data_IF_647427160319
#
_entry.id   IF_647427160319
#
_cell.length_a   1.000
_cell.length_b   1.000
_cell.length_c   1.000
_cell.angle_alpha   90.00
_cell.angle_beta   90.00
_cell.angle_gamma   90.00
#
_symmetry.space_group_name_H-M   'P 1'
#
loop_
_entity.id
_entity.type
_entity.pdbx_description
1 polymer ?
#
# COMPACT_ATOMS: atom_id res chain seq x y z
N UNK A 1 12.92 11.03 -6.58
CA UNK A 1 11.30 10.31 -6.53
C UNK A 1 10.69 10.53 -5.35
N UNK A 2 9.36 10.98 -4.83
CA UNK A 2 9.13 11.58 -3.76
C UNK A 2 7.84 11.25 -3.31
N UNK A 3 7.92 9.59 -3.26
CA UNK A 3 6.79 8.50 -2.83
C UNK A 3 7.71 8.33 -1.40
N UNK A 4 7.44 8.25 -0.08
CA UNK A 4 7.60 8.89 1.09
C UNK A 4 8.26 7.45 1.64
N UNK A 5 7.78 6.34 1.51
CA UNK A 5 8.53 5.00 1.71
C UNK A 5 9.39 4.88 1.23
N UNK A 6 10.32 5.09 -0.01
CA UNK A 6 11.24 5.04 -0.70
C UNK A 6 12.13 5.73 -0.30
N UNK A 7 11.27 6.82 0.30
CA UNK A 7 12.88 7.88 1.32
C UNK A 7 13.29 7.26 2.31
N UNK A 8 12.21 6.80 2.95
CA UNK A 8 12.15 6.43 4.74
C UNK A 8 13.00 5.27 4.68
N UNK A 9 13.27 4.11 3.24
CA UNK A 9 13.54 2.94 3.65
C UNK A 9 14.75 2.65 2.85
N UNK A 10 16.02 2.10 3.72
CA UNK A 10 17.47 1.71 2.74
C UNK A 10 17.08 0.82 1.46
N UNK A 11 18.02 1.05 0.71
CA UNK A 11 17.74 -0.32 -0.57
C UNK A 11 17.83 -1.42 -0.16
N UNK A 12 18.46 -1.91 1.00
CA UNK A 12 18.20 -3.45 0.81
C UNK A 12 16.61 -3.62 1.81
N UNK A 13 16.06 -2.91 2.33
CA UNK A 13 14.64 -2.74 2.88
C UNK A 13 14.16 -3.14 1.84
N UNK A 14 14.01 -2.20 0.56
CA UNK A 14 12.87 -2.34 -0.03
C UNK A 14 12.84 -3.25 -1.40
N UNK A 15 14.37 -3.84 -1.54
CA UNK A 15 14.00 -5.03 -2.47
C UNK A 15 13.28 -6.74 -1.83
N UNK A 16 13.03 -6.63 0.23
CA UNK A 16 12.79 -7.49 0.45
C UNK A 16 11.22 -7.22 1.10
N UNK A 17 10.48 -5.44 0.66
CA UNK A 17 9.35 -4.79 1.57
C UNK A 17 8.43 -5.80 0.40
N UNK A 18 7.99 -6.26 -0.38
CA UNK A 18 6.86 -7.29 -1.14
C UNK A 18 7.26 -8.27 -0.16
N UNK A 19 8.26 -9.29 -0.30
CA UNK A 19 7.86 -10.69 0.38
C UNK A 19 7.65 -10.28 2.32
N UNK A 20 8.10 -9.24 2.84
CA UNK A 20 8.26 -8.86 4.25
C UNK A 20 6.99 -8.47 4.25
N UNK A 21 6.01 -7.53 3.33
CA UNK A 21 4.85 -7.68 3.49
C UNK A 21 3.78 -8.96 3.28
N UNK A 22 4.35 -9.70 2.72
CA UNK A 22 3.17 -11.05 2.40
C UNK A 22 3.70 -11.65 3.66
N UNK A 23 4.98 -11.83 4.33
CA UNK A 23 4.74 -12.75 5.48
C UNK A 23 4.00 -12.08 6.57
N UNK A 24 4.26 -10.87 6.64
CA UNK A 24 3.04 -9.69 7.49
C UNK A 24 1.74 -9.76 7.65
N UNK A 25 0.80 -9.94 6.24
CA UNK A 25 -0.23 -10.11 5.52
C UNK A 25 -0.31 -11.54 5.76
N UNK A 26 0.29 -12.85 6.02
CA UNK A 26 0.01 -13.75 6.26
C UNK A 26 0.09 -14.38 7.89
N UNK A 27 0.58 -13.48 8.49
CA UNK A 27 0.63 -13.83 9.65
C UNK A 27 -0.56 -13.15 10.82
N UNK A 28 -1.44 -12.15 10.01
CA UNK A 28 -2.29 -11.26 10.61
C UNK A 28 -3.31 -11.83 9.73
N UNK A 29 -3.52 -12.68 8.74
CA UNK A 29 -4.46 -13.14 7.89
C UNK A 29 -5.04 -14.23 8.43
N UNK A 30 -4.48 -15.23 9.24
CA UNK A 30 -4.33 -16.50 9.34
C UNK A 30 -5.82 -16.52 10.27
N UNK A 31 -6.21 -15.47 11.03
CA UNK A 31 -7.67 -15.31 11.91
C UNK A 31 -8.72 -14.72 11.25
N UNK A 32 -8.50 -13.68 10.63
CA UNK A 32 -9.37 -13.36 10.19
C UNK A 32 -8.95 -12.46 8.58
N UNK A 33 -9.38 -12.31 7.29
CA UNK A 33 -8.84 -11.23 6.36
C UNK A 33 -9.97 -9.81 6.37
N UNK A 34 -9.52 -8.98 6.70
CA UNK A 34 -9.85 -7.66 6.44
C UNK A 34 -9.88 -6.96 5.33
N UNK A 35 -10.53 -6.05 4.52
CA UNK A 35 -10.45 -4.63 3.92
C UNK A 35 -9.37 -4.15 4.41
N UNK A 36 -8.59 -3.56 5.52
CA UNK A 36 -7.14 -2.85 6.39
C UNK A 36 -6.53 -3.81 6.03
N UNK A 37 -6.02 -4.77 5.59
CA UNK A 37 -5.30 -5.87 5.19
C UNK A 37 -5.04 -5.71 3.72
N UNK A 38 -6.43 -5.84 3.25
CA UNK A 38 -5.97 -5.82 1.70
C UNK A 38 -5.75 -3.87 1.06
N UNK A 39 -5.71 -2.68 1.90
CA UNK A 39 -5.32 -1.75 1.50
C UNK A 39 -3.87 -1.40 1.67
N UNK A 40 -3.00 -2.20 3.13
CA UNK A 40 -2.02 -2.77 2.99
C UNK A 40 -1.16 -2.91 1.88
N UNK A 41 -2.16 -4.21 1.43
CA UNK A 41 -1.42 -5.20 0.59
C UNK A 41 -1.19 -3.97 -0.85
N UNK A 42 -2.00 -3.25 -1.31
CA UNK A 42 -2.52 -2.60 -2.53
C UNK A 42 -1.16 -1.42 -2.05
N UNK A 43 -1.02 -0.98 -1.01
CA UNK A 43 -0.20 0.20 -0.76
C UNK A 43 1.47 -0.44 -1.34
N UNK A 44 1.40 -1.34 -0.55
CA UNK A 44 2.98 -1.96 -0.72
C UNK A 44 3.15 -2.61 -2.80
N UNK A 45 2.01 -3.10 -2.95
CA UNK A 45 1.75 -3.57 -4.44
C UNK A 45 2.22 -2.36 -5.25
N UNK A 46 1.95 -0.71 -5.03
CA UNK A 46 2.20 0.22 -5.75
C UNK A 46 3.98 1.00 -5.37
N UNK A 47 3.98 1.16 -4.20
CA UNK A 47 5.43 1.44 -4.03
C UNK A 47 6.11 0.62 -4.85
N UNK A 48 6.00 -1.12 -4.83
CA UNK A 48 7.07 -1.76 -5.08
C UNK A 48 7.08 -1.78 -7.17
N UNK A 49 6.11 -2.00 -7.18
CA UNK A 49 5.43 -1.45 -8.65
C UNK A 49 6.46 0.15 -9.69
N UNK A 50 6.37 1.12 -8.35
CA UNK A 50 6.93 2.48 -8.75
C UNK A 50 8.34 2.44 -8.67
N UNK A 51 8.72 1.11 -7.80
CA UNK A 51 10.03 1.43 -7.46
C UNK A 51 11.12 1.08 -8.87
N UNK A 52 10.36 0.97 -9.82
CA UNK A 52 10.88 0.16 -11.04
C UNK A 52 11.05 1.58 -12.09
N UNK A 53 10.50 2.57 -11.80
CA UNK A 53 10.24 3.85 -12.84
C UNK A 53 11.34 5.23 -12.34
N UNK A 54 12.04 5.24 -13.25
CA UNK A 54 13.13 6.74 -13.06
C UNK A 54 11.85 8.15 -12.87
N UNK A 55 10.69 7.91 -13.94
CA UNK A 55 9.95 9.35 -13.89
C UNK A 55 8.69 8.80 -13.60
N UNK A 56 8.12 9.46 -12.47
CA UNK A 56 6.40 9.20 -12.15
C UNK A 56 6.00 10.66 -11.86
N UNK A 57 4.63 10.71 -12.76
CA UNK A 57 3.59 11.38 -12.63
C UNK A 57 3.17 11.84 -11.79
N UNK A 58 3.17 13.07 -10.84
CA UNK A 58 2.94 13.98 -9.43
C UNK A 58 1.32 13.46 -9.15
N UNK A 59 0.37 13.47 -9.89
CA UNK A 59 -0.61 12.84 -9.29
C UNK A 59 -0.44 10.92 -9.01
N UNK A 60 0.19 10.15 -9.54
CA UNK A 60 0.47 9.12 -9.35
C UNK A 60 1.02 9.14 -7.63
N UNK A 61 2.02 10.11 -7.79
CA UNK A 61 3.08 9.79 -6.52
C UNK A 61 2.12 10.37 -5.38
N UNK A 62 1.21 11.11 -5.29
CA UNK A 62 -0.10 10.94 -4.45
C UNK A 62 -0.95 10.62 -3.87
N UNK A 63 -1.37 9.78 -5.22
CA UNK A 63 -1.70 8.60 -4.94
C UNK A 63 -1.50 7.46 -4.18
N UNK A 64 -0.18 6.83 -4.32
CA UNK A 64 0.65 6.06 -3.82
C UNK A 64 0.97 6.45 -2.54
N UNK A 65 1.26 7.84 -2.33
CA UNK A 65 1.35 8.18 -1.14
C UNK A 65 0.07 8.32 -0.09
N UNK A 66 -1.29 8.40 -0.28
CA UNK A 66 -2.57 8.11 0.16
C UNK A 66 -2.74 6.98 0.88
N UNK A 67 -2.57 5.71 -0.47
CA UNK A 67 -2.64 4.51 -0.43
C UNK A 67 -1.85 4.32 0.73
N UNK A 68 -0.57 4.41 0.85
CA UNK A 68 0.37 3.93 1.40
C UNK A 68 -0.09 4.60 3.19
N UNK A 69 -0.49 5.22 3.60
CA UNK A 69 -1.10 6.07 4.94
C UNK A 69 -1.56 5.41 5.10
N UNK A 70 -3.04 5.45 4.39
CA UNK A 70 -4.42 4.09 4.84
C UNK A 70 -3.66 3.05 5.01
N UNK A 71 -3.03 2.47 4.19
CA UNK A 71 -2.48 1.12 4.21
C UNK A 71 -1.44 0.86 5.69
N UNK A 72 -0.79 1.63 6.48
CA UNK A 72 -0.10 1.49 7.17
C UNK A 72 -0.96 2.11 8.69
N UNK A 73 -1.80 2.51 8.84
CA UNK A 73 -3.04 3.12 9.45
C UNK A 73 -3.83 2.07 9.69
N UNK A 74 -4.54 1.32 8.59
CA UNK A 74 -5.54 0.15 8.37
C UNK A 74 -4.70 -1.01 9.12
N UNK A 75 -2.98 -1.44 8.81
CA UNK A 75 -2.51 -2.54 9.65
C UNK A 75 -1.83 -2.30 10.76
N UNK A 76 -1.65 -1.26 11.29
CA UNK A 76 -1.57 -0.72 12.86
C UNK A 76 -2.86 -1.10 13.52
N UNK A 77 -3.79 -0.39 12.91
CA UNK A 77 -5.28 -0.48 13.29
C UNK A 77 -5.64 -1.80 13.83
N UNK A 78 -5.31 -2.64 12.85
CA UNK A 78 -5.78 -4.05 12.59
C UNK A 78 -4.94 -4.92 14.03
N UNK A 79 -3.68 -4.75 13.77
CA UNK A 79 -2.61 -5.33 14.93
C UNK A 79 -2.78 -5.24 16.43
N UNK A 80 -3.01 -3.73 16.49
CA UNK A 80 -3.41 -2.86 17.67
C UNK A 80 -4.34 -3.10 18.49
N UNK A 81 -5.92 -3.84 17.50
CA UNK A 81 -7.55 -3.90 17.48
C UNK A 81 -8.27 -2.64 18.11
N UNK A 82 -7.32 -1.66 17.24
CA UNK A 82 -7.87 -0.27 17.06
C UNK A 82 -9.35 -0.04 16.35
N UNK A 83 -10.19 0.42 16.66
CA UNK A 83 -11.67 1.33 15.95
C UNK A 83 -11.38 2.12 15.20
N UNK A 84 -11.28 2.19 14.36
CA UNK A 84 -11.35 3.36 13.12
C UNK A 84 -12.86 3.73 12.57
N UNK A 85 -12.66 5.13 12.74
CA UNK A 85 -13.95 5.66 12.01
C UNK A 85 -14.50 5.22 11.12
N UNK A 86 -16.15 5.67 10.62
CA UNK A 86 -16.12 5.18 9.58
C UNK A 86 -16.01 5.98 8.21
N UNK A 87 -15.67 7.33 8.62
CA UNK A 87 -14.71 8.06 7.38
C UNK A 87 -13.80 7.32 6.26
N UNK A 88 -12.98 6.72 7.67
CA UNK A 88 -11.71 5.93 7.07
C UNK A 88 -11.77 4.61 5.82
N UNK A 89 -13.16 4.34 6.10
CA UNK A 89 -13.34 2.91 5.56
C UNK A 89 -14.14 3.89 3.68
N UNK A 90 -14.69 5.00 4.09
CA UNK A 90 -15.01 5.39 2.87
C UNK A 90 -13.89 6.25 2.19
N UNK A 91 -12.96 6.27 2.69
CA UNK A 91 -11.32 6.85 1.97
C UNK A 91 -10.95 5.68 1.42
N UNK A 92 -10.99 4.19 2.59
CA UNK A 92 -10.17 3.03 1.84
C UNK A 92 -10.83 2.56 0.91
N UNK A 93 -11.99 3.12 0.30
CA UNK A 93 -12.60 2.44 -1.20
C UNK A 93 -11.69 2.76 -2.44
N UNK A 94 -10.50 4.25 -1.99
CA UNK A 94 -9.71 4.62 -3.08
C UNK A 94 -8.37 3.79 -2.94
N UNK A 95 -8.56 2.57 -1.97
CA UNK A 95 -7.58 1.61 -1.84
C UNK A 95 -7.73 0.81 -2.45
N UNK A 96 -8.86 0.62 -3.16
CA UNK A 96 -9.05 -0.98 -3.51
C UNK A 96 -8.66 -1.38 -4.99
N UNK A 97 -8.56 -2.67 -4.27
CA UNK A 97 -7.51 -3.55 -5.63
C UNK A 97 -8.09 -3.21 -6.49
N UNK A 98 -8.89 -3.14 -7.36
CA UNK A 98 -9.37 -2.54 -8.63
C UNK A 98 -8.85 -1.49 -9.27
N UNK A 99 -9.02 -0.38 -8.08
CA UNK A 99 -8.36 1.07 -8.51
C UNK A 99 -6.70 0.86 -8.28
N UNK A 100 -6.43 -0.10 -7.60
CA UNK A 100 -4.87 -0.11 -7.29
C UNK A 100 -4.41 -0.77 -8.73
N UNK A 101 -4.94 -2.36 -8.79
CA UNK A 101 -4.93 -2.71 -9.90
C UNK A 101 -4.67 -2.12 -11.57
N UNK A 102 -5.74 -1.31 -11.48
CA UNK A 102 -6.26 -0.24 -12.94
C UNK A 102 -5.07 0.59 -13.18
N UNK A 103 -4.48 1.00 -12.03
CA UNK A 103 -3.44 2.30 -12.07
C UNK A 103 -1.72 1.52 -12.64
N UNK A 104 -1.99 -0.05 -12.09
CA UNK A 104 -0.43 -0.49 -12.10
C UNK A 104 -0.39 -1.06 -13.80
N UNK A 105 -1.60 -1.21 -14.10
CA UNK A 105 -1.61 -1.77 -15.49
C UNK A 105 -1.76 -0.24 -16.26
N UNK A 106 -2.30 0.75 -16.28
CA UNK A 106 -1.69 1.73 -17.03
C UNK A 106 -0.82 1.88 -17.43
N UNK A 107 0.33 2.03 -16.51
CA UNK A 107 1.79 1.88 -16.49
C UNK A 107 2.45 0.82 -16.68
N UNK A 108 1.85 -0.14 -16.74
CA UNK A 108 2.55 -1.36 -17.59
C UNK A 108 2.60 -1.23 -19.04
N UNK A 109 1.86 -0.64 -19.41
CA UNK A 109 1.96 -0.61 -20.91
C UNK A 109 2.34 0.60 -21.36
N UNK A 110 3.03 1.56 -21.00
CA UNK A 110 3.66 2.85 -21.32
C UNK A 110 5.26 2.48 -21.55
#
# INVERSE_FOLDING_TARGET
MDIWLLKLLSPSILRILAPLALILIGFLVEKHYTGRITMFANAIALVTFFMMFDQIPKWAIIYTNLVTALGVVGILSYALKWRLFEAYYTFGKLASSVVTGLIILTFSFT
#
